data_IF_772017169232
#
_entry.id   IF_772017169232
#
_cell.length_a   1.000
_cell.length_b   1.000
_cell.length_c   1.000
_cell.angle_alpha   90.00
_cell.angle_beta   90.00
_cell.angle_gamma   90.00
#
_symmetry.space_group_name_H-M   'P 1'
#
loop_
_entity.id
_entity.type
_entity.pdbx_description
1 polymer ?
#
# COMPACT_ATOMS: atom_id res chain seq x y z
N UNK A 1 -11.12 1.42 5.54
CA UNK A 1 -11.22 2.39 6.90
C UNK A 1 -11.41 3.63 6.27
N UNK A 2 -12.44 4.46 6.70
CA UNK A 2 -12.47 5.84 6.36
C UNK A 2 -11.80 6.71 5.67
N UNK A 3 -10.31 6.28 5.75
CA UNK A 3 -8.78 7.44 5.67
C UNK A 3 -8.02 6.26 4.60
N UNK A 4 -9.14 5.70 4.10
CA UNK A 4 -7.94 4.97 2.93
C UNK A 4 -7.69 5.79 1.59
N UNK A 5 -8.79 6.66 1.33
CA UNK A 5 -9.09 7.43 0.53
C UNK A 5 -7.13 8.55 0.86
N UNK A 6 -6.67 8.61 1.58
CA UNK A 6 -5.87 9.81 1.79
C UNK A 6 -4.46 9.33 2.50
N UNK A 7 -4.48 7.76 2.03
CA UNK A 7 -3.33 6.79 2.20
C UNK A 7 -2.95 6.78 4.26
N UNK A 8 -3.86 6.89 4.26
CA UNK A 8 -4.27 7.04 5.96
C UNK A 8 -4.84 6.30 6.74
N UNK A 9 -4.70 4.98 6.21
CA UNK A 9 -5.69 3.52 6.92
C UNK A 9 -5.03 2.84 8.07
N UNK A 10 -3.30 2.75 8.05
CA UNK A 10 -2.57 2.09 8.89
C UNK A 10 -2.68 2.18 10.61
N UNK A 11 -3.41 3.20 10.77
CA UNK A 11 -3.95 3.14 12.08
C UNK A 11 -5.18 2.62 12.66
N UNK A 12 -6.27 2.17 11.35
CA UNK A 12 -7.06 1.16 11.58
C UNK A 12 -6.63 -0.14 11.51
N UNK A 13 -5.38 -0.64 11.16
CA UNK A 13 -4.75 -1.72 10.75
C UNK A 13 -3.67 -2.08 12.05
N UNK A 14 -3.87 -1.19 12.90
CA UNK A 14 -2.84 -2.09 13.83
C UNK A 14 -3.28 -3.22 14.82
N UNK A 15 -2.39 -3.85 15.24
CA UNK A 15 -2.17 -4.95 15.88
C UNK A 15 -3.06 -4.58 17.08
N UNK A 16 -3.83 -5.34 17.73
CA UNK A 16 -4.13 -5.76 19.03
C UNK A 16 -3.55 -5.32 20.34
N UNK A 17 -3.32 -4.58 21.20
CA UNK A 17 -2.55 -3.72 21.97
C UNK A 17 -1.85 -4.98 22.76
N UNK A 18 -2.93 -6.11 23.07
CA UNK A 18 -2.71 -7.39 23.23
C UNK A 18 -1.41 -8.00 23.16
N UNK A 19 -1.42 -8.27 21.70
CA UNK A 19 -0.81 -8.73 21.04
C UNK A 19 0.77 -8.06 21.00
N UNK A 20 0.56 -6.78 20.59
CA UNK A 20 1.44 -5.65 20.46
C UNK A 20 2.88 -5.67 21.29
N UNK A 21 2.55 -6.08 22.87
CA UNK A 21 3.10 -6.30 24.11
C UNK A 21 3.69 -7.57 23.99
N UNK A 22 3.52 -8.59 23.38
CA UNK A 22 4.08 -10.28 23.28
C UNK A 22 5.76 -10.13 22.64
N UNK A 23 6.50 -10.42 23.23
CA UNK A 23 7.74 -10.68 22.88
C UNK A 23 8.23 -12.10 22.37
N UNK A 24 7.21 -12.73 22.89
CA UNK A 24 7.65 -14.52 22.86
C UNK A 24 6.53 -14.84 22.88
N UNK A 25 5.93 -15.60 21.51
CA UNK A 25 4.91 -16.26 21.52
C UNK A 25 5.28 -17.89 21.56
N UNK A 26 6.78 -18.51 21.59
CA UNK A 26 7.03 -19.80 22.19
C UNK A 26 6.35 -20.06 23.99
N UNK A 27 6.50 -18.51 24.90
CA UNK A 27 6.01 -18.49 26.44
C UNK A 27 4.56 -18.54 26.36
N UNK A 28 4.07 -18.75 25.42
CA UNK A 28 1.97 -18.21 25.24
C UNK A 28 1.72 -19.36 25.74
N UNK A 29 0.35 -19.36 26.50
CA UNK A 29 -0.42 -20.54 26.43
C UNK A 29 -1.34 -21.07 25.29
N UNK A 30 -1.80 -22.23 24.97
CA UNK A 30 -3.07 -22.16 24.49
C UNK A 30 -3.89 -21.23 24.54
N UNK A 31 -4.41 -20.91 25.98
CA UNK A 31 -5.63 -20.14 26.38
C UNK A 31 -5.20 -18.88 25.80
N UNK A 32 -3.81 -18.41 25.99
CA UNK A 32 -3.08 -17.13 25.38
C UNK A 32 -3.30 -16.48 23.79
N UNK A 33 -2.74 -17.45 23.27
CA UNK A 33 -2.96 -17.99 21.97
C UNK A 33 -4.71 -17.76 21.21
N UNK A 34 -6.02 -18.37 21.90
CA UNK A 34 -7.02 -17.99 21.85
C UNK A 34 -7.42 -16.79 22.15
N UNK A 35 -6.88 -16.39 22.92
CA UNK A 35 -7.18 -14.69 23.71
C UNK A 35 -6.24 -13.92 22.76
N UNK A 36 -5.15 -13.68 22.24
CA UNK A 36 -4.80 -13.34 20.93
C UNK A 36 -5.50 -13.47 19.56
N UNK A 37 -5.83 -14.44 19.40
CA UNK A 37 -6.82 -14.58 17.87
C UNK A 37 -8.18 -14.17 18.18
N UNK A 38 -8.70 -14.38 19.05
CA UNK A 38 -10.13 -13.40 19.28
C UNK A 38 -9.80 -12.00 19.60
N UNK A 39 -8.70 -11.54 19.33
CA UNK A 39 -8.44 -10.12 19.89
C UNK A 39 -8.60 -9.28 18.29
N UNK A 40 -8.23 -10.14 17.28
CA UNK A 40 -8.02 -9.61 15.85
C UNK A 40 -10.11 -9.19 15.68
N UNK A 41 -9.99 -8.71 14.62
CA UNK A 41 -11.33 -8.24 14.03
C UNK A 41 -10.94 -8.75 12.60
N UNK A 42 -12.69 -10.06 12.65
CA UNK A 42 -13.34 -10.97 12.16
C UNK A 42 -13.21 -10.27 10.69
N UNK A 43 -11.97 -9.98 9.81
CA UNK A 43 -12.37 -9.54 8.61
C UNK A 43 -11.18 -10.64 7.64
N UNK A 44 -10.97 -11.35 7.28
CA UNK A 44 -10.32 -12.15 6.60
C UNK A 44 -10.71 -12.78 5.29
N UNK A 45 -12.21 -12.11 4.72
CA UNK A 45 -12.70 -12.62 3.73
C UNK A 45 -12.52 -11.36 2.81
N UNK A 46 -11.80 -11.45 1.36
CA UNK A 46 -12.37 -10.43 0.44
C UNK A 46 -13.57 -10.06 0.23
N UNK A 47 -13.98 -8.80 -0.19
CA UNK A 47 -15.50 -8.46 -0.16
C UNK A 47 -15.30 -7.72 -1.69
N UNK A 48 -16.35 -8.81 -2.61
CA UNK A 48 -16.19 -7.63 -3.71
C UNK A 48 -17.31 -6.53 -3.76
N UNK A 49 -16.82 -5.38 -4.32
CA UNK A 49 -17.46 -4.19 -4.36
C UNK A 49 -17.51 -4.16 -5.84
N UNK A 50 -18.79 -3.12 -6.02
CA UNK A 50 -18.66 -2.26 -7.64
C UNK A 50 -17.27 -1.45 -7.60
N UNK A 51 -16.74 -1.79 -8.73
CA UNK A 51 -15.85 -0.78 -9.43
C UNK A 51 -15.91 0.46 -9.17
N UNK A 52 -15.59 1.56 -8.67
CA UNK A 52 -15.40 2.99 -8.69
C UNK A 52 -14.14 3.67 -9.82
N UNK A 53 -14.70 4.40 -10.71
CA UNK A 53 -13.85 4.77 -11.74
C UNK A 53 -12.26 5.40 -11.23
N UNK A 54 -11.68 5.62 -11.96
CA UNK A 54 -10.44 5.95 -11.58
C UNK A 54 -9.99 7.26 -11.60
N UNK A 55 -9.55 7.88 -10.36
CA UNK A 55 -9.80 9.52 -10.28
C UNK A 55 -8.13 9.86 -10.02
N UNK A 56 -8.32 11.44 -11.19
CA UNK A 56 -6.81 11.54 -10.76
C UNK A 56 -6.56 13.28 -11.04
N UNK A 57 -6.39 14.19 -10.10
CA UNK A 57 -6.30 15.81 -10.54
C UNK A 57 -5.11 16.34 -9.94
N UNK A 58 -4.34 17.59 -10.47
CA UNK A 58 -3.89 17.82 -9.77
C UNK A 58 -3.92 19.70 -10.15
N UNK A 59 -3.27 20.24 -8.73
CA UNK A 59 -3.52 21.94 -9.15
C UNK A 59 -2.10 22.69 -8.95
N UNK A 60 -1.66 23.56 -9.95
CA UNK A 60 -0.71 24.04 -9.11
C UNK A 60 -0.82 25.80 -9.13
N UNK A 61 -0.06 26.62 -8.37
CA UNK A 61 -0.18 27.77 -8.09
C UNK A 61 1.67 28.36 -8.38
N UNK A 62 1.86 29.55 -9.07
CA UNK A 62 3.26 29.78 -9.11
C UNK A 62 3.53 31.12 -9.72
N UNK A 63 3.84 32.17 -9.27
CA UNK A 63 4.33 33.45 -9.98
C UNK A 63 5.33 33.88 -8.71
N UNK A 64 5.50 35.35 -9.27
CA UNK A 64 6.44 36.35 -8.47
C UNK A 64 5.97 37.45 -7.95
N UNK A 65 5.96 37.77 -6.86
CA UNK A 65 5.59 39.06 -5.93
C UNK A 65 6.74 39.90 -5.31
N UNK A 66 6.57 40.72 -5.12
CA UNK A 66 6.99 41.33 -3.73
C UNK A 66 6.96 41.45 -2.49
N UNK A 67 7.65 40.73 -2.11
CA UNK A 67 7.26 40.53 -0.42
C UNK A 67 8.02 41.09 0.52
N UNK A 68 8.25 41.89 1.53
CA UNK A 68 8.96 42.70 2.17
C UNK A 68 9.94 43.42 1.48
N UNK A 69 9.44 44.05 0.01
CA UNK A 69 10.13 44.63 -0.60
C UNK A 69 11.54 44.16 -1.38
N UNK A 70 11.31 42.59 -1.43
CA UNK A 70 11.96 41.70 -2.37
C UNK A 70 11.12 40.71 -3.24
N UNK A 71 12.05 40.64 -4.30
CA UNK A 71 11.28 40.06 -5.27
C UNK A 71 11.32 38.27 -5.01
N UNK A 72 10.32 37.80 -5.00
CA UNK A 72 10.08 36.46 -4.47
C UNK A 72 9.24 35.56 -5.36
N UNK A 73 10.12 34.59 -5.60
CA UNK A 73 9.64 33.59 -6.76
C UNK A 73 8.61 32.24 -5.55
N UNK A 74 7.46 32.05 -6.23
CA UNK A 74 6.53 31.06 -5.62
C UNK A 74 6.10 29.88 -6.16
N UNK A 75 6.09 28.86 -6.28
CA UNK A 75 5.37 27.34 -6.95
C UNK A 75 4.73 26.46 -5.84
N UNK A 76 3.55 26.31 -5.71
CA UNK A 76 2.80 25.36 -4.64
C UNK A 76 1.71 24.63 -5.85
N UNK A 77 2.25 23.23 -5.94
CA UNK A 77 1.48 22.32 -6.17
C UNK A 77 0.90 20.68 -5.66
N UNK A 78 -0.25 20.81 -5.41
CA UNK A 78 -0.98 19.49 -5.28
C UNK A 78 -1.20 18.49 -6.47
N UNK A 79 -0.81 17.17 -6.40
CA UNK A 79 -1.62 15.79 -7.25
C UNK A 79 -2.26 14.84 -6.14
N UNK A 80 -3.26 14.24 -6.89
CA UNK A 80 -4.25 12.93 -5.78
C UNK A 80 -4.37 12.20 -7.59
N UNK A 81 -3.93 11.12 -6.96
CA UNK A 81 -4.29 9.95 -7.88
C UNK A 81 -4.75 8.31 -6.90
N UNK A 82 -6.42 8.23 -7.56
CA UNK A 82 -6.81 6.83 -7.02
C UNK A 82 -7.30 5.99 -8.09
N UNK A 83 -6.54 4.46 -8.44
CA UNK A 83 -6.52 3.54 -9.31
C UNK A 83 -6.73 2.91 -8.55
N UNK A 84 -7.98 1.96 -8.99
CA UNK A 84 -8.70 0.21 -9.06
C UNK A 84 -8.03 -0.06 -10.01
N UNK A 85 -7.28 -1.54 -10.02
CA UNK A 85 -7.06 -2.62 -10.67
C UNK A 85 -7.17 -3.61 -9.98
N UNK A 86 -8.11 -4.08 -11.30
CA UNK A 86 -8.33 -6.16 -10.98
C UNK A 86 -7.72 -6.52 -12.20
N UNK A 87 -7.12 -7.34 -11.72
CA UNK A 87 -6.46 -8.85 -12.55
C UNK A 87 -7.17 -9.91 -12.18
N UNK A 88 -7.94 -10.50 -13.50
CA UNK A 88 -8.20 -11.58 -13.47
C UNK A 88 -7.43 -12.91 -14.25
N UNK A 89 -8.06 -13.84 -13.88
CA UNK A 89 -7.42 -14.96 -14.17
C UNK A 89 -5.77 -15.32 -13.90
N UNK A 90 -5.62 -14.34 -13.07
CA UNK A 90 -3.95 -15.07 -12.45
C UNK A 90 -3.34 -15.73 -11.89
N UNK A 91 -2.25 -16.58 -12.68
CA UNK A 91 -2.22 -17.87 -12.61
C UNK A 91 -0.93 -17.98 -11.62
N UNK A 92 -0.47 -18.78 -10.64
CA UNK A 92 0.87 -18.89 -9.97
C UNK A 92 1.15 -20.27 -9.99
N UNK A 93 2.36 -20.36 -10.31
CA UNK A 93 2.69 -21.87 -10.02
C UNK A 93 4.36 -21.77 -9.10
N UNK A 94 4.51 -22.80 -8.48
CA UNK A 94 5.47 -24.01 -7.98
C UNK A 94 6.41 -24.73 -8.37
N UNK A 95 7.46 -24.45 -9.21
CA UNK A 95 7.64 -25.69 -10.04
C UNK A 95 9.07 -26.64 -9.93
N UNK A 96 9.48 -27.80 -9.65
CA UNK A 96 10.49 -28.05 -8.94
C UNK A 96 11.15 -29.10 -10.33
N UNK A 97 12.03 -28.91 -10.61
CA UNK A 97 13.06 -29.82 -11.71
C UNK A 97 12.78 -31.57 -11.60
N UNK A 98 12.18 -32.15 -12.21
CA UNK A 98 11.67 -33.48 -12.01
C UNK A 98 13.64 -34.11 -12.36
N UNK A 99 14.26 -34.65 -11.56
CA UNK A 99 15.16 -35.18 -12.10
C UNK A 99 16.60 -34.75 -12.27
N UNK A 100 17.13 -35.10 -13.26
CA UNK A 100 18.51 -34.83 -13.59
C UNK A 100 17.98 -33.97 -15.51
N UNK A 101 17.22 -34.19 -15.92
CA UNK A 101 16.30 -33.83 -16.92
C UNK A 101 16.59 -32.63 -16.76
N UNK A 102 15.95 -31.77 -17.77
CA UNK A 102 15.44 -30.48 -17.92
C UNK A 102 14.15 -30.18 -17.62
N UNK A 103 12.91 -31.42 -17.66
CA UNK A 103 11.62 -31.19 -16.98
C UNK A 103 11.45 -30.90 -15.93
N UNK A 104 10.07 -29.76 -16.16
CA UNK A 104 10.05 -29.00 -14.69
C UNK A 104 8.54 -29.99 -14.45
N UNK A 105 8.05 -30.02 -13.42
CA UNK A 105 6.81 -30.51 -12.97
C UNK A 105 6.35 -29.10 -11.66
N UNK A 106 5.34 -28.77 -12.10
CA UNK A 106 4.46 -28.50 -11.21
C UNK A 106 4.29 -28.68 -9.84
N UNK A 107 4.39 -28.26 -8.36
CA UNK A 107 4.00 -28.95 -7.70
C UNK A 107 2.58 -28.31 -6.98
N UNK A 108 2.75 -27.05 -7.16
CA UNK A 108 1.44 -26.23 -7.10
C UNK A 108 0.73 -25.43 -7.95
N UNK A 109 -0.22 -25.46 -8.31
CA UNK A 109 -0.67 -24.61 -9.24
C UNK A 109 -2.11 -24.04 -8.66
N UNK A 110 -2.34 -22.60 -8.81
CA UNK A 110 -3.10 -21.69 -8.49
C UNK A 110 -3.83 -20.61 -9.19
N UNK A 111 -4.92 -20.78 -9.36
CA UNK A 111 -5.73 -20.05 -10.18
C UNK A 111 -6.41 -18.47 -9.94
N UNK A 112 -7.11 -17.28 -9.72
CA UNK A 112 -7.69 -16.48 -9.65
C UNK A 112 -7.41 -15.10 -9.84
N UNK A 113 -7.83 -14.11 -8.83
CA UNK A 113 -7.57 -13.36 -9.38
C UNK A 113 -7.05 -12.20 -7.71
N UNK A 114 -6.62 -10.78 -8.11
CA UNK A 114 -6.02 -9.86 -7.41
C UNK A 114 -7.01 -8.49 -7.83
N UNK A 115 -6.86 -7.93 -6.91
CA UNK A 115 -7.81 -7.02 -6.73
C UNK A 115 -6.85 -5.81 -6.20
N UNK A 116 -6.38 -4.88 -6.51
CA UNK A 116 -5.76 -4.00 -5.92
C UNK A 116 -6.47 -1.92 -6.32
N UNK A 117 -6.09 -1.69 -4.87
CA UNK A 117 -6.72 -0.06 -4.59
C UNK A 117 -5.34 0.86 -4.44
N UNK A 118 -5.08 1.57 -5.45
CA UNK A 118 -3.60 2.72 -5.01
C UNK A 118 -4.27 4.05 -5.05
N UNK A 119 -3.73 4.46 -4.03
CA UNK A 119 -3.58 6.21 -3.63
C UNK A 119 -2.76 6.99 -3.36
N UNK A 120 -2.48 7.59 -3.87
CA UNK A 120 -1.57 8.68 -3.99
C UNK A 120 -1.33 10.24 -4.09
N UNK A 121 -1.12 10.68 -2.75
CA UNK A 121 -1.33 12.21 -2.92
C UNK A 121 0.20 12.98 -2.59
N UNK A 122 0.18 14.27 -3.26
CA UNK A 122 1.66 14.84 -3.02
C UNK A 122 1.82 15.99 -3.43
N UNK A 123 2.42 16.81 -2.45
CA UNK A 123 2.71 18.13 -2.33
C UNK A 123 4.02 19.01 -2.81
N UNK A 124 4.37 19.73 -3.43
CA UNK A 124 5.18 20.53 -3.72
C UNK A 124 4.94 22.33 -3.62
N UNK A 125 6.25 22.58 -2.59
CA UNK A 125 6.53 23.81 -2.45
C UNK A 125 8.02 24.44 -2.67
N UNK A 126 8.50 25.40 -3.53
CA UNK A 126 9.08 25.96 -4.11
C UNK A 126 9.09 27.36 -3.16
N UNK A 127 10.20 27.94 -2.89
CA UNK A 127 10.04 29.93 -2.64
C UNK A 127 11.62 29.81 -2.59
N UNK A 128 11.97 31.11 -3.48
CA UNK A 128 12.81 31.98 -3.47
C UNK A 128 13.10 33.29 -3.47
N UNK A 129 13.92 33.98 -3.31
CA UNK A 129 13.75 35.34 -2.59
C UNK A 129 15.78 35.50 -2.57
N UNK A 130 15.19 37.09 -3.28
CA UNK A 130 16.79 37.73 -3.83
C UNK A 130 17.12 38.65 -2.28
N UNK A 131 18.08 38.12 -1.30
CA UNK A 131 18.24 38.67 -0.46
C UNK A 131 19.59 40.34 -0.12
N UNK A 132 19.85 40.17 -1.57
CA UNK A 132 20.31 41.16 -1.92
C UNK A 132 21.41 41.61 -3.15
N UNK A 133 22.50 42.07 -3.88
CA UNK A 133 22.76 42.14 -5.44
C UNK A 133 23.32 40.31 -5.45
N UNK A 134 23.96 39.58 -4.34
CA UNK A 134 24.79 38.41 -4.80
C UNK A 134 24.10 36.93 -4.25
N UNK A 135 22.70 37.18 -3.01
CA UNK A 135 22.43 36.11 -2.19
C UNK A 135 21.00 35.97 -2.37
N UNK A 136 20.69 34.68 -2.86
CA UNK A 136 19.42 33.96 -3.08
C UNK A 136 18.98 32.97 -1.77
N UNK A 137 18.07 32.98 -1.20
CA UNK A 137 17.56 32.09 -0.33
C UNK A 137 16.62 31.35 -1.14
N UNK A 138 16.74 30.19 -1.43
CA UNK A 138 15.46 29.21 -2.16
C UNK A 138 15.50 28.24 -0.98
N UNK A 139 14.00 28.16 -0.63
CA UNK A 139 13.40 26.50 -0.32
C UNK A 139 12.72 25.91 -0.91
N UNK A 140 12.84 24.50 -0.61
CA UNK A 140 12.43 23.51 -1.55
C UNK A 140 11.82 21.93 -0.77
N UNK A 141 10.62 22.21 -0.68
CA UNK A 141 9.93 20.84 -0.23
C UNK A 141 8.84 19.88 -1.01
N UNK A 142 9.06 19.13 -1.00
CA UNK A 142 8.13 18.01 -1.36
C UNK A 142 7.64 16.84 -0.05
N UNK A 143 6.51 16.59 -0.52
CA UNK A 143 5.92 15.57 0.64
C UNK A 143 4.74 14.41 -0.23
N UNK A 144 5.25 13.62 -0.63
CA UNK A 144 4.40 12.41 -1.03
C UNK A 144 4.20 11.29 -0.30
N UNK A 145 2.38 11.11 -0.26
CA UNK A 145 1.54 9.49 0.53
C UNK A 145 1.53 8.31 -0.66
N UNK A 146 1.36 7.58 -0.36
CA UNK A 146 1.01 6.60 -0.86
C UNK A 146 0.33 6.02 -0.21
N UNK A 147 -0.13 4.89 -0.92
CA UNK A 147 -1.19 3.66 0.11
C UNK A 147 -1.35 2.72 -1.43
N UNK A 148 -0.90 1.70 -0.67
CA UNK A 148 -1.58 -0.24 -1.83
C UNK A 148 -2.66 -0.79 -0.41
N UNK A 149 -3.77 -1.06 -1.25
CA UNK A 149 -4.60 -2.44 -0.16
C UNK A 149 -5.00 -3.29 -1.94
N UNK A 150 -4.14 -4.40 -1.06
CA UNK A 150 -4.45 -5.49 -2.15
C UNK A 150 -5.14 -6.43 -1.44
N UNK A 151 -6.23 -7.17 -2.32
CA UNK A 151 -6.91 -8.31 -2.01
C UNK A 151 -6.90 -9.44 -3.21
N UNK A 152 -5.69 -10.87 -2.55
CA UNK A 152 -5.87 -11.66 -3.47
C UNK A 152 -6.86 -12.63 -3.34
N UNK A 153 -7.20 -13.54 -3.75
CA UNK A 153 -8.03 -14.39 -3.84
C UNK A 153 -7.52 -16.23 -4.89
N UNK A 154 -6.70 -16.73 -4.32
CA UNK A 154 -6.15 -17.86 -5.75
C UNK A 154 -6.72 -19.55 -5.05
N UNK A 155 -7.66 -20.44 -5.78
CA UNK A 155 -7.65 -21.36 -5.90
C UNK A 155 -7.19 -22.72 -6.72
N UNK A 156 -6.74 -23.85 -5.80
CA UNK A 156 -5.50 -24.34 -6.90
C UNK A 156 -5.45 -25.82 -5.53
N UNK A 157 -4.48 -26.54 -6.59
CA UNK A 157 -3.96 -27.94 -6.27
C UNK A 157 -2.64 -27.81 -5.19
N UNK A 158 -2.50 -28.09 -4.09
CA UNK A 158 -0.94 -28.32 -3.84
C UNK A 158 -0.89 -29.54 -3.68
N UNK A 159 0.29 -29.91 -4.75
CA UNK A 159 0.62 -31.48 -4.51
C UNK A 159 1.65 -31.43 -2.88
N UNK A 160 2.19 -30.76 -2.52
CA UNK A 160 3.15 -30.90 -0.98
C UNK A 160 1.93 -31.05 -0.07
N UNK A 161 0.65 -30.65 0.12
CA UNK A 161 -0.54 -31.10 1.03
C UNK A 161 -1.41 -32.45 0.46
N UNK A 162 -1.22 -32.42 -0.82
CA UNK A 162 -2.37 -33.46 -1.49
C UNK A 162 -4.11 -32.80 -1.63
N UNK A 163 -4.10 -31.57 -1.46
CA UNK A 163 -5.57 -31.01 -1.27
C UNK A 163 -5.64 -29.67 -1.89
N UNK A 164 -6.45 -29.91 -2.38
CA UNK A 164 -7.21 -28.25 -3.00
C UNK A 164 -7.28 -27.14 -2.14
N UNK A 165 -7.06 -25.61 -2.34
CA UNK A 165 -6.31 -24.77 -1.45
C UNK A 165 -7.41 -23.32 -2.12
N UNK A 166 -7.89 -22.69 -0.93
CA UNK A 166 -8.14 -21.38 -1.35
C UNK A 166 -7.75 -20.62 0.05
N UNK A 167 -7.04 -19.68 -1.15
CA UNK A 167 -5.95 -18.83 -0.45
C UNK A 167 -6.60 -17.05 -0.75
N UNK A 168 -6.69 -16.83 0.46
CA UNK A 168 -6.90 -15.23 0.64
C UNK A 168 -5.56 -14.57 0.97
N UNK A 169 -5.14 -13.70 0.84
CA UNK A 169 -4.59 -12.89 1.44
C UNK A 169 -4.95 -11.46 1.47
N UNK A 170 -5.03 -10.61 2.10
CA UNK A 170 -4.95 -9.16 2.21
C UNK A 170 -3.99 -8.62 2.99
N UNK A 171 -3.62 -7.24 1.89
CA UNK A 171 -2.55 -6.32 2.11
C UNK A 171 -2.64 -4.84 2.28
N UNK A 172 -2.53 -4.47 3.39
CA UNK A 172 -2.07 -3.03 3.18
C UNK A 172 -0.31 -2.31 3.23
N UNK A 173 -0.28 -1.43 2.21
CA UNK A 173 0.80 -1.01 2.52
C UNK A 173 0.67 0.72 2.20
N UNK A 174 1.33 1.21 3.67
CA UNK A 174 1.38 2.62 3.28
C UNK A 174 3.03 3.30 3.54
N UNK A 175 3.60 4.50 2.46
CA UNK A 175 4.83 4.70 2.54
C UNK A 175 4.50 6.65 2.45
N UNK A 176 4.90 7.04 3.67
CA UNK A 176 5.58 8.66 2.86
C UNK A 176 6.82 8.71 2.67
N UNK A 177 6.98 10.18 1.88
CA UNK A 177 8.29 10.52 1.56
C UNK A 177 8.23 12.00 2.09
N UNK A 178 9.45 12.59 2.30
CA UNK A 178 9.49 14.01 2.85
C UNK A 178 11.31 14.63 2.78
#
# INVERSE_FOLDING_TARGET
SRLDWLAAGAGARRLPTRLAEVRDFGASTPADISGYLRSFRNAWTARETSGEPNVSFGASIGGEETIFGRRTGYLASFSYARTLELRKDEQRATAVRAGLGSETRAINAYQGETGTVSVLWGGLLNLSTQLGTATRLSFNGTYDRTADSEALRLAGLSEEYGVFLDLTRLTYTERSVY
#
